data_IF_064841888126
#
_entry.id   IF_064841888126
#
_cell.length_a   1.000
_cell.length_b   1.000
_cell.length_c   1.000
_cell.angle_alpha   90.00
_cell.angle_beta   90.00
_cell.angle_gamma   90.00
#
_symmetry.space_group_name_H-M   'P 1'
#
loop_
_entity.id
_entity.type
_entity.pdbx_description
1 polymer ?
#
# COMPACT_ATOMS: atom_id res chain seq x y z
N UNK A 1 16.82 -0.80 -15.99
CA UNK A 1 16.05 -1.32 -15.16
C UNK A 1 16.95 -2.60 -14.62
N UNK A 2 17.28 -3.14 -13.57
CA UNK A 2 17.95 -3.87 -12.90
C UNK A 2 17.36 -5.13 -12.86
N UNK A 3 17.89 -6.30 -13.94
CA UNK A 3 17.33 -7.60 -13.91
C UNK A 3 17.30 -8.38 -12.40
N UNK A 4 15.69 -9.19 -12.29
CA UNK A 4 15.81 -9.65 -11.10
C UNK A 4 16.05 -9.54 -9.45
N UNK A 5 16.23 -7.94 -9.41
CA UNK A 5 16.33 -6.91 -8.31
C UNK A 5 14.81 -7.07 -7.40
N UNK A 6 13.45 -7.08 -8.02
CA UNK A 6 12.38 -7.33 -7.45
C UNK A 6 11.97 -9.07 -6.64
N UNK A 7 12.76 -9.56 -7.04
CA UNK A 7 12.99 -11.15 -6.46
C UNK A 7 13.67 -10.93 -4.66
N UNK A 8 14.21 -9.90 -4.73
CA UNK A 8 14.77 -9.82 -3.24
C UNK A 8 13.85 -8.92 -2.19
N UNK A 9 13.33 -8.31 -2.66
CA UNK A 9 12.12 -7.29 -2.29
C UNK A 9 10.91 -8.55 -2.01
N UNK A 10 10.42 -9.35 -2.73
CA UNK A 10 9.73 -10.24 -2.72
C UNK A 10 9.45 -11.65 -2.23
N UNK A 11 10.71 -11.51 -1.67
CA UNK A 11 11.55 -12.87 -1.35
C UNK A 11 11.95 -14.31 -1.95
N UNK A 12 11.70 -14.21 -3.24
CA UNK A 12 11.63 -15.30 -4.43
C UNK A 12 13.26 -15.45 -4.40
N UNK A 13 14.03 -14.68 -4.18
CA UNK A 13 15.30 -14.88 -3.97
C UNK A 13 15.87 -14.68 -2.74
N UNK A 14 15.77 -15.84 -2.20
CA UNK A 14 16.21 -16.81 -0.90
C UNK A 14 17.31 -16.82 -0.34
N UNK A 15 17.87 -16.15 0.64
CA UNK A 15 19.54 -16.17 1.26
C UNK A 15 20.05 -17.78 1.23
N UNK A 16 21.24 -17.67 0.72
CA UNK A 16 21.79 -18.89 0.38
C UNK A 16 22.37 -19.44 1.77
N UNK A 17 22.65 -20.64 2.16
CA UNK A 17 23.47 -21.34 3.10
C UNK A 17 24.97 -20.93 3.56
N UNK A 18 24.92 -20.46 5.09
CA UNK A 18 25.90 -19.86 5.25
C UNK A 18 27.51 -20.62 4.38
N UNK A 19 27.54 -21.55 4.02
CA UNK A 19 28.82 -22.39 3.00
C UNK A 19 28.36 -22.37 1.87
N UNK A 20 27.50 -21.54 1.30
CA UNK A 20 27.21 -21.31 -0.13
C UNK A 20 28.13 -20.43 -0.45
N UNK A 21 29.10 -20.57 -2.00
CA UNK A 21 29.65 -19.42 -2.83
C UNK A 21 28.62 -18.50 -3.06
N UNK A 22 27.89 -18.75 -3.27
CA UNK A 22 26.76 -17.31 -3.64
C UNK A 22 26.07 -16.25 -2.54
N UNK A 23 26.70 -17.15 -1.83
CA UNK A 23 25.98 -16.03 -0.32
C UNK A 23 27.06 -14.77 -0.51
N UNK A 24 27.85 -14.59 -1.24
CA UNK A 24 28.51 -13.06 -0.90
C UNK A 24 28.23 -12.32 -1.87
N UNK A 25 27.45 -13.13 -3.58
CA UNK A 25 27.02 -12.65 -4.52
C UNK A 25 25.37 -11.67 -4.19
N UNK A 26 24.85 -12.72 -2.98
CA UNK A 26 23.38 -12.61 -2.61
C UNK A 26 23.58 -11.11 -1.66
N UNK A 27 24.60 -11.32 -0.85
CA UNK A 27 24.77 -10.28 0.01
C UNK A 27 25.14 -8.98 -0.66
N UNK A 28 26.18 -8.67 -1.68
CA UNK A 28 25.85 -8.25 -2.41
C UNK A 28 25.07 -7.26 -3.25
N UNK A 29 24.34 -8.20 -3.70
CA UNK A 29 22.66 -7.70 -3.96
C UNK A 29 21.61 -7.38 -3.48
N UNK A 30 21.48 -7.90 -2.15
CA UNK A 30 20.31 -7.25 -1.69
C UNK A 30 21.16 -6.06 -0.88
N UNK A 31 22.29 -5.40 -0.59
CA UNK A 31 22.80 -4.34 0.12
C UNK A 31 22.49 -3.04 -1.03
N UNK A 32 22.19 -3.40 -2.37
CA UNK A 32 22.36 -2.74 -3.49
C UNK A 32 20.76 -1.96 -3.50
N UNK A 33 19.68 -3.94 -3.12
CA UNK A 33 18.72 -3.27 -2.75
C UNK A 33 18.14 -1.90 -1.63
N UNK A 34 18.85 -2.49 -0.72
CA UNK A 34 18.71 -1.75 0.53
C UNK A 34 18.74 -0.04 0.70
N UNK A 35 20.21 -0.26 -0.27
CA UNK A 35 20.57 1.37 -0.83
C UNK A 35 19.46 2.29 -1.25
N UNK A 36 19.10 1.57 -2.19
CA UNK A 36 17.72 2.00 -2.98
C UNK A 36 16.59 1.74 -2.43
N UNK A 37 16.24 1.25 -1.60
CA UNK A 37 14.84 1.21 -0.45
C UNK A 37 15.02 2.43 -0.10
N UNK A 38 16.30 2.58 0.87
CA UNK A 38 16.77 4.00 1.70
C UNK A 38 16.72 5.23 1.23
N UNK A 39 17.10 5.17 -0.20
CA UNK A 39 16.74 6.85 -0.46
C UNK A 39 15.50 7.01 -1.36
N UNK A 40 14.58 6.12 -1.51
CA UNK A 40 13.35 6.14 -1.66
C UNK A 40 11.86 6.53 -1.05
N UNK A 41 12.29 6.40 0.10
CA UNK A 41 11.71 6.81 1.41
C UNK A 41 12.04 8.42 2.10
N UNK A 42 11.25 9.26 2.80
CA UNK A 42 11.61 10.10 3.42
C UNK A 42 12.70 9.75 4.39
N UNK A 43 13.73 10.48 4.47
CA UNK A 43 14.37 10.04 5.68
C UNK A 43 14.35 9.82 7.32
N UNK A 44 13.00 10.35 7.78
CA UNK A 44 12.50 10.11 8.79
C UNK A 44 12.34 8.36 9.10
N UNK A 45 11.69 8.03 8.03
CA UNK A 45 11.48 6.62 7.24
C UNK A 45 12.86 5.65 7.49
N UNK A 46 13.72 5.93 6.59
CA UNK A 46 15.12 5.59 6.37
C UNK A 46 15.59 5.24 7.56
N UNK A 47 15.81 6.03 8.59
CA UNK A 47 16.40 6.22 9.72
C UNK A 47 15.93 5.15 10.74
N UNK A 48 14.52 4.46 10.41
CA UNK A 48 13.52 4.08 11.62
C UNK A 48 13.96 2.45 10.42
N UNK A 49 14.25 2.23 9.56
CA UNK A 49 15.05 0.74 8.64
C UNK A 49 16.23 0.74 8.25
N UNK A 50 17.37 1.73 8.71
CA UNK A 50 18.39 1.58 8.62
C UNK A 50 19.68 0.19 9.00
N UNK A 51 18.77 -0.16 10.33
CA UNK A 51 19.60 -1.49 10.85
C UNK A 51 19.01 -2.87 10.93
N UNK A 52 17.78 -2.91 9.32
CA UNK A 52 17.36 -3.84 9.12
C UNK A 52 18.35 -4.84 8.23
N UNK A 53 17.94 -5.88 8.74
CA UNK A 53 19.28 -7.42 7.88
C UNK A 53 19.22 -7.60 6.77
N UNK A 54 17.92 -7.37 6.13
CA UNK A 54 17.89 -7.39 4.64
C UNK A 54 16.74 -6.63 3.91
N UNK A 55 16.67 -6.48 2.20
CA UNK A 55 15.92 -5.52 1.80
C UNK A 55 14.53 -6.34 2.17
N UNK A 56 14.43 -7.55 2.34
CA UNK A 56 12.84 -8.13 2.15
C UNK A 56 12.22 -7.98 3.37
N UNK A 57 13.30 -7.96 4.55
CA UNK A 57 12.39 -7.13 5.90
C UNK A 57 11.96 -5.60 5.93
N UNK A 58 13.06 -4.59 5.34
CA UNK A 58 12.63 -3.35 5.58
C UNK A 58 11.53 -3.34 4.54
N UNK A 59 11.43 -4.08 3.73
CA UNK A 59 9.31 -4.23 2.79
C UNK A 59 8.86 -4.41 3.57
N UNK A 60 8.35 -5.68 4.20
CA UNK A 60 7.23 -6.06 5.07
C UNK A 60 7.43 -4.93 5.92
N UNK A 61 8.32 -4.67 6.91
CA UNK A 61 7.97 -3.24 7.30
C UNK A 61 7.50 -2.01 7.30
N UNK A 62 7.93 -1.94 5.88
CA UNK A 62 7.04 -0.59 5.36
C UNK A 62 5.53 -0.82 4.88
N UNK A 63 5.73 -2.46 4.44
CA UNK A 63 4.31 -2.57 4.17
C UNK A 63 3.25 -2.63 4.98
N UNK A 64 3.77 -3.75 6.24
CA UNK A 64 3.23 -3.39 7.40
C UNK A 64 2.49 -2.02 8.23
N UNK A 65 3.83 -1.04 8.18
CA UNK A 65 3.50 0.49 8.75
C UNK A 65 2.78 0.94 8.17
N UNK A 66 2.72 1.16 6.41
CA UNK A 66 2.21 2.32 4.92
C UNK A 66 1.56 1.20 4.37
N UNK A 67 1.55 -0.32 4.46
CA UNK A 67 0.77 -0.57 3.05
C UNK A 67 -0.66 -0.69 3.49
N UNK A 68 -1.01 -1.09 5.09
CA UNK A 68 -2.21 -1.06 5.45
C UNK A 68 -2.87 0.84 5.07
N UNK A 69 -3.32 0.85 3.83
CA UNK A 69 -4.15 1.90 3.53
C UNK A 69 -5.59 2.26 4.34
N UNK A 70 -6.08 1.28 5.00
CA UNK A 70 -7.46 1.15 4.68
C UNK A 70 -8.26 1.87 6.38
N UNK A 71 -7.53 2.06 7.34
CA UNK A 71 -7.92 2.86 8.74
C UNK A 71 -8.25 4.57 8.73
N UNK A 72 -6.93 4.93 8.72
CA UNK A 72 -6.39 6.54 8.77
C UNK A 72 -6.81 6.83 7.61
N UNK A 73 -6.57 6.53 6.07
CA UNK A 73 -7.08 7.03 4.71
C UNK A 73 -8.31 6.95 4.31
N UNK A 74 -8.88 6.01 4.78
CA UNK A 74 -10.80 6.17 4.67
C UNK A 74 -11.22 6.81 5.27
N UNK A 75 -10.82 6.80 7.04
CA UNK A 75 -11.23 8.09 7.73
C UNK A 75 -11.13 9.31 6.98
N UNK A 76 -9.87 9.58 6.58
CA UNK A 76 -9.62 10.90 5.95
C UNK A 76 -10.07 11.37 4.83
N UNK A 77 -10.39 10.43 3.57
CA UNK A 77 -11.27 10.65 2.63
C UNK A 77 -12.60 10.83 2.82
N UNK A 78 -12.97 10.21 3.92
CA UNK A 78 -14.50 10.30 4.25
C UNK A 78 -14.83 11.71 4.82
N UNK A 79 -13.85 12.55 5.76
CA UNK A 79 -14.00 13.31 6.02
C UNK A 79 -14.09 14.29 5.58
N UNK A 80 -12.71 14.56 4.37
CA UNK A 80 -12.76 15.19 3.34
C UNK A 80 -13.69 15.47 2.38
N UNK A 81 -14.85 14.21 2.22
CA UNK A 81 -15.88 13.88 1.26
C UNK A 81 -17.06 14.50 2.10
N UNK A 82 -17.45 14.37 3.12
CA UNK A 82 -17.97 14.95 4.06
C UNK A 82 -18.05 16.90 4.33
N UNK A 83 -16.79 17.05 4.03
CA UNK A 83 -16.41 18.59 4.37
C UNK A 83 -16.34 19.55 2.97
N UNK A 84 -16.13 18.54 2.22
CA UNK A 84 -16.12 19.48 0.82
C UNK A 84 -17.24 20.09 0.60
N UNK A 85 -16.66 21.77 0.23
CA UNK A 85 -18.14 22.43 -0.24
C UNK A 85 -17.44 23.10 -1.53
N UNK A 86 -17.79 23.99 -2.63
CA UNK A 86 -17.71 24.58 -3.66
C UNK A 86 -16.99 25.61 -3.17
N UNK A 87 -17.67 27.01 -2.26
CA UNK A 87 -16.65 27.93 -1.94
C UNK A 87 -16.26 28.93 -3.25
N UNK A 88 -15.35 29.74 -3.47
CA UNK A 88 -15.05 30.36 -4.72
C UNK A 88 -14.85 29.37 -5.45
N UNK A 89 -14.52 28.16 -5.48
CA UNK A 89 -13.79 27.12 -6.43
C UNK A 89 -15.01 27.45 -8.01
N UNK A 90 -14.62 27.37 -9.12
CA UNK A 90 -15.17 26.92 -10.04
C UNK A 90 -16.02 25.28 -10.52
N UNK A 91 -16.79 25.33 -10.79
CA UNK A 91 -18.10 24.93 -10.94
C UNK A 91 -17.01 23.08 -11.65
N UNK A 92 -16.33 23.16 -12.79
CA UNK A 92 -15.51 22.42 -13.22
C UNK A 92 -14.61 21.75 -11.84
N UNK A 93 -13.70 22.51 -11.07
CA UNK A 93 -12.80 22.14 -10.19
C UNK A 93 -13.71 22.16 -9.11
N UNK A 94 -14.59 22.53 -8.66
CA UNK A 94 -15.42 21.32 -7.36
C UNK A 94 -15.62 20.15 -7.74
N UNK A 95 -16.32 19.74 -9.26
CA UNK A 95 -16.55 18.44 -9.15
C UNK A 95 -15.35 17.92 -9.74
N UNK A 96 -14.68 17.73 -10.09
CA UNK A 96 -12.98 17.10 -10.39
C UNK A 96 -12.66 16.68 -9.43
N UNK A 97 -12.40 17.15 -8.01
CA UNK A 97 -12.22 17.50 -6.53
C UNK A 97 -13.43 16.49 -6.00
N UNK A 98 -14.39 16.65 -6.25
CA UNK A 98 -15.49 15.00 -5.62
C UNK A 98 -15.57 14.24 -6.61
N UNK A 99 -15.31 14.07 -7.59
CA UNK A 99 -15.21 12.74 -8.35
C UNK A 99 -13.90 11.60 -7.46
N UNK A 100 -12.24 12.30 -8.06
CA UNK A 100 -11.87 12.73 -6.88
C UNK A 100 -11.52 11.72 -5.90
N UNK A 101 -12.26 12.27 -4.79
CA UNK A 101 -12.53 11.64 -3.59
C UNK A 101 -13.09 10.55 -3.66
N UNK A 102 -14.40 10.27 -4.73
CA UNK A 102 -14.97 9.21 -5.00
C UNK A 102 -14.18 8.19 -5.17
N UNK A 103 -13.35 8.57 -6.26
CA UNK A 103 -12.52 7.04 -7.09
C UNK A 103 -11.54 7.14 -6.40
N UNK A 104 -11.39 7.55 -5.06
CA UNK A 104 -10.31 7.41 -4.01
C UNK A 104 -10.64 6.10 -3.09
N UNK A 105 -12.10 6.79 -2.90
CA UNK A 105 -12.81 5.99 -1.47
C UNK A 105 -13.15 4.65 -2.05
N UNK A 106 -13.63 4.64 -3.41
CA UNK A 106 -14.18 3.01 -4.01
C UNK A 106 -12.98 2.54 -4.35
N UNK A 107 -11.71 2.72 -4.57
CA UNK A 107 -10.63 2.09 -4.38
C UNK A 107 -9.99 1.27 -2.84
N UNK A 108 -10.49 2.11 -2.12
CA UNK A 108 -10.32 1.74 -0.83
C UNK A 108 -10.99 0.46 -0.40
N UNK A 109 -12.71 0.64 -0.90
CA UNK A 109 -13.40 -0.28 -0.61
C UNK A 109 -13.51 -1.45 -1.77
N UNK A 110 -12.15 -1.49 -2.23
CA UNK A 110 -12.17 -3.04 -3.26
C UNK A 110 -12.08 -4.60 -2.55
N UNK A 111 -13.02 -5.17 -2.58
CA UNK A 111 -13.13 -5.77 -1.25
C UNK A 111 -12.38 -7.37 -1.90
N UNK A 112 -11.42 -7.60 -0.60
CA UNK A 112 -10.72 -9.23 -1.58
C UNK A 112 -11.19 -9.77 -1.78
N UNK A 113 -11.27 -10.29 -3.38
CA UNK A 113 -11.98 -11.31 -3.87
C UNK A 113 -11.36 -12.70 -3.45
N UNK A 114 -12.72 -13.15 -2.82
CA UNK A 114 -12.71 -14.52 -1.92
C UNK A 114 -12.22 -15.63 -3.64
N UNK A 115 -11.16 -16.11 -3.47
CA UNK A 115 -10.69 -17.42 -4.18
C UNK A 115 -12.01 -17.98 -4.41
N UNK A 116 -12.94 -18.03 -3.32
CA UNK A 116 -14.28 -19.06 -3.04
C UNK A 116 -15.65 -18.37 -3.73
N UNK A 117 -15.21 -17.41 -4.70
CA UNK A 117 -16.48 -16.72 -5.65
C UNK A 117 -17.41 -15.53 -4.62
N UNK A 118 -18.23 -15.43 -5.42
CA UNK A 118 -19.73 -14.51 -5.24
C UNK A 118 -20.00 -15.04 -3.62
N UNK A 119 -20.14 -16.15 -2.85
CA UNK A 119 -20.54 -16.74 -2.01
C UNK A 119 -20.22 -16.59 -0.85
N UNK A 120 -19.12 -15.79 -0.70
CA UNK A 120 -18.53 -15.70 0.69
C UNK A 120 -19.46 -14.92 1.10
N UNK A 121 -20.03 -15.23 2.38
CA UNK A 121 -20.85 -14.58 3.62
C UNK A 121 -20.58 -12.72 4.15
N UNK A 122 -18.80 -12.45 3.91
CA UNK A 122 -18.51 -10.92 4.29
C UNK A 122 -18.57 -10.42 2.91
N UNK A 123 -18.47 -10.98 2.01
CA UNK A 123 -18.78 -10.26 0.71
C UNK A 123 -20.58 -9.70 0.21
N UNK A 124 -21.25 -10.68 0.92
CA UNK A 124 -22.69 -10.27 1.14
C UNK A 124 -22.85 -8.81 2.13
N UNK A 125 -22.33 -9.09 3.33
CA UNK A 125 -22.39 -8.33 4.10
C UNK A 125 -21.40 -6.73 4.42
N UNK A 126 -20.33 -6.76 3.16
CA UNK A 126 -19.39 -6.06 3.28
C UNK A 126 -20.38 -5.00 1.96
N UNK A 127 -21.02 -5.45 1.09
CA UNK A 127 -22.28 -4.96 -0.17
C UNK A 127 -23.22 -4.82 0.63
N UNK A 128 -24.04 -5.01 1.92
CA UNK A 128 -24.84 -4.94 2.23
C UNK A 128 -24.54 -3.17 3.51
N UNK A 129 -23.08 -3.23 4.02
CA UNK A 129 -22.69 -2.14 4.57
C UNK A 129 -22.76 -0.89 3.48
N UNK A 130 -22.14 -1.34 2.28
CA UNK A 130 -21.89 -0.04 1.28
C UNK A 130 -23.42 0.55 0.94
N UNK A 131 -23.91 -0.14 0.71
CA UNK A 131 -25.61 0.21 0.35
C UNK A 131 -26.22 1.24 1.58
N UNK A 132 -25.90 0.83 3.20
CA UNK A 132 -26.31 1.50 3.95
C UNK A 132 -25.89 2.83 4.20
N UNK A 133 -24.53 3.18 4.07
CA UNK A 133 -23.70 4.05 3.69
C UNK A 133 -24.22 4.70 2.81
N UNK A 134 -24.22 4.86 1.71
CA UNK A 134 -24.76 5.28 0.42
C UNK A 134 -26.38 5.89 0.62
N UNK A 135 -27.00 5.96 1.39
CA UNK A 135 -28.78 5.77 1.90
C UNK A 135 -28.63 7.20 2.61
N UNK A 136 -27.02 7.12 3.56
CA UNK A 136 -27.68 8.30 4.92
C UNK A 136 -27.50 9.55 4.60
N UNK A 137 -26.78 9.85 2.89
CA UNK A 137 -26.53 11.23 2.63
C UNK A 137 -27.01 11.70 1.70
#
# INVERSE_FOLDING_TARGET
IAKNKLGFVLGTCTKPDATSPLLSQWDRCDKMVISWLLHAVEKRIADSILFSSSSRQIWLDLEQRFGQSNGTKFFQVKKDLYSISQGNRDIASYFTEIKKLWDEYDSMLSVPTCSCGISCATYIHDQKMKEREQLIQ
#
